data_IF_968947421321
#
_entry.id   IF_968947421321
#
_cell.length_a   1.000
_cell.length_b   1.000
_cell.length_c   1.000
_cell.angle_alpha   90.00
_cell.angle_beta   90.00
_cell.angle_gamma   90.00
#
_symmetry.space_group_name_H-M   'P 1'
#
loop_
_entity.id
_entity.type
_entity.pdbx_description
1 polymer ?
#
# COMPACT_ATOMS: atom_id res chain seq x y z
N UNK A 1 -19.21 18.48 11.20
CA UNK A 1 -17.87 18.21 10.41
C UNK A 1 -16.88 17.87 11.98
N UNK A 2 -17.55 17.35 13.29
CA UNK A 2 -17.00 16.81 14.43
C UNK A 2 -17.15 14.98 14.47
N UNK A 3 -17.77 14.51 13.87
CA UNK A 3 -17.70 12.76 14.01
C UNK A 3 -17.00 11.82 13.19
N UNK A 4 -15.63 12.31 12.10
CA UNK A 4 -14.89 12.38 11.60
C UNK A 4 -13.28 11.87 12.43
N UNK A 5 -13.48 13.16 13.37
CA UNK A 5 -12.43 13.09 14.49
C UNK A 5 -12.11 11.67 14.96
N UNK A 6 -13.99 11.34 16.01
CA UNK A 6 -13.67 10.94 16.45
C UNK A 6 -13.37 9.23 16.12
N UNK A 7 -13.88 9.11 14.71
CA UNK A 7 -13.30 7.57 14.74
C UNK A 7 -11.94 7.54 14.03
N UNK A 8 -11.46 8.34 13.81
CA UNK A 8 -9.78 8.47 13.89
C UNK A 8 -8.64 8.09 15.06
N UNK A 9 -9.01 8.23 16.23
CA UNK A 9 -8.74 8.66 17.53
C UNK A 9 -8.72 6.77 17.90
N UNK A 10 -10.69 6.25 17.90
CA UNK A 10 -10.84 5.07 18.04
C UNK A 10 -9.94 3.90 17.70
N UNK A 11 -9.70 3.76 16.17
CA UNK A 11 -9.07 3.22 15.39
C UNK A 11 -7.54 2.99 15.59
N UNK A 12 -6.82 3.92 15.48
CA UNK A 12 -5.06 4.49 15.42
C UNK A 12 -5.22 3.17 17.26
N UNK A 13 -5.92 3.66 18.57
CA UNK A 13 -6.23 3.48 19.39
C UNK A 13 -6.13 1.61 19.49
N UNK A 14 -7.21 1.04 18.45
CA UNK A 14 -7.37 -0.51 18.16
C UNK A 14 -6.23 -0.87 18.03
N UNK A 15 -5.43 -0.68 16.70
CA UNK A 15 -4.81 -1.04 15.94
C UNK A 15 -3.42 -1.01 17.12
N UNK A 16 -3.23 0.14 18.50
CA UNK A 16 -2.00 0.14 18.80
C UNK A 16 -1.95 -0.86 19.98
N UNK A 17 -3.84 -1.02 20.42
CA UNK A 17 -3.78 -1.92 22.06
C UNK A 17 -3.93 -3.51 21.22
N UNK A 18 -4.11 -3.60 19.89
CA UNK A 18 -3.77 -4.72 19.18
C UNK A 18 -2.33 -5.39 19.25
N UNK A 19 -1.27 -4.33 18.31
CA UNK A 19 -0.05 -4.43 18.54
C UNK A 19 0.60 -4.52 19.87
N UNK A 20 0.47 -3.91 20.43
CA UNK A 20 0.62 -3.83 22.09
C UNK A 20 0.51 -5.06 23.09
N UNK A 21 -0.48 -5.52 23.10
CA UNK A 21 -1.10 -7.27 23.14
C UNK A 21 -0.36 -8.00 22.84
N UNK A 22 0.18 -8.28 21.43
CA UNK A 22 0.76 -9.21 20.86
C UNK A 22 2.33 -9.23 21.38
N UNK A 23 2.80 -7.82 21.40
CA UNK A 23 4.03 -7.71 21.75
C UNK A 23 4.42 -7.12 23.36
N UNK A 24 3.68 -7.91 24.14
CA UNK A 24 3.38 -7.49 26.02
C UNK A 24 4.69 -8.26 26.50
N UNK A 25 5.78 -8.78 25.65
CA UNK A 25 7.32 -9.36 26.98
C UNK A 25 8.70 -8.75 26.23
N UNK A 26 8.23 -6.99 25.23
CA UNK A 26 9.59 -6.57 24.91
C UNK A 26 9.49 -4.83 24.52
N UNK A 27 8.74 -4.14 25.09
CA UNK A 27 8.96 -2.88 25.52
C UNK A 27 8.46 -2.16 26.59
N UNK A 28 9.96 -2.55 27.57
CA UNK A 28 10.46 -1.12 28.06
C UNK A 28 11.33 -0.63 27.79
N UNK A 29 10.77 -0.19 26.53
CA UNK A 29 11.63 0.98 26.05
C UNK A 29 11.49 2.36 26.80
N UNK A 30 12.39 2.70 27.60
CA UNK A 30 12.35 4.14 28.57
C UNK A 30 11.70 4.88 28.08
N UNK A 31 10.76 5.23 28.82
CA UNK A 31 10.30 6.55 29.19
C UNK A 31 9.35 7.15 28.01
N UNK A 32 9.54 6.64 26.53
CA UNK A 32 8.31 7.12 25.17
C UNK A 32 7.36 6.96 25.35
N UNK A 33 6.40 8.30 25.20
CA UNK A 33 4.99 7.93 25.10
C UNK A 33 4.87 7.19 23.63
N UNK A 34 3.62 6.62 23.47
CA UNK A 34 3.20 5.65 22.45
C UNK A 34 2.92 6.72 21.05
N UNK A 35 2.62 8.48 21.54
CA UNK A 35 2.68 9.40 20.74
C UNK A 35 4.26 9.65 19.63
N UNK A 36 4.79 9.57 20.85
CA UNK A 36 6.22 9.91 20.39
C UNK A 36 6.69 9.22 19.37
N UNK A 37 6.50 7.63 19.63
CA UNK A 37 7.02 6.03 19.37
C UNK A 37 6.47 6.29 17.65
N UNK A 38 5.38 6.58 17.73
CA UNK A 38 4.15 6.93 16.42
C UNK A 38 4.48 7.95 15.16
N UNK A 39 4.84 8.95 16.07
CA UNK A 39 5.47 10.15 15.15
C UNK A 39 7.60 9.33 14.58
N UNK A 40 8.06 9.21 15.60
CA UNK A 40 9.16 9.05 15.34
C UNK A 40 9.02 7.51 14.02
N UNK A 41 8.09 6.69 14.01
CA UNK A 41 7.94 5.65 12.78
C UNK A 41 7.46 7.02 11.80
N UNK A 42 6.66 7.46 11.78
CA UNK A 42 6.19 8.27 10.77
C UNK A 42 6.93 9.15 9.80
N UNK A 43 8.27 10.02 10.83
CA UNK A 43 9.58 10.78 10.42
C UNK A 43 10.77 9.71 9.51
N UNK A 44 10.24 8.13 10.25
CA UNK A 44 11.57 7.32 9.72
C UNK A 44 10.85 6.83 8.24
N UNK A 45 9.31 7.06 8.25
CA UNK A 45 9.19 6.72 7.03
C UNK A 45 9.22 7.22 6.08
N UNK A 46 9.07 9.00 6.17
CA UNK A 46 9.18 9.98 5.37
C UNK A 46 11.06 9.84 4.89
N UNK A 47 11.54 9.64 6.21
CA UNK A 47 12.56 9.73 5.68
C UNK A 47 13.94 8.70 4.39
N UNK A 48 12.59 7.63 4.51
CA UNK A 48 13.13 6.15 3.98
C UNK A 48 12.70 6.21 2.20
N UNK A 49 11.14 6.92 2.29
CA UNK A 49 10.75 7.84 0.85
C UNK A 49 11.94 9.40 0.25
N UNK A 50 12.20 9.56 0.99
CA UNK A 50 13.11 11.03 0.62
C UNK A 50 14.39 10.21 0.16
N UNK A 51 14.72 9.06 0.95
CA UNK A 51 16.05 8.25 0.42
C UNK A 51 15.76 7.92 -1.06
N UNK A 52 14.56 7.32 -1.44
CA UNK A 52 14.12 7.26 -3.29
C UNK A 52 14.60 7.79 -4.21
N UNK A 53 14.79 9.05 -3.87
CA UNK A 53 15.16 10.06 -5.10
C UNK A 53 16.61 10.15 -5.10
N UNK A 54 17.80 8.88 -4.12
CA UNK A 54 18.74 8.99 -4.65
C UNK A 54 19.09 8.08 -5.72
N UNK A 55 17.95 7.14 -5.61
CA UNK A 55 17.73 6.51 -6.80
C UNK A 55 17.31 6.68 -7.96
N UNK A 56 15.83 7.13 -7.31
CA UNK A 56 14.93 7.91 -8.74
C UNK A 56 15.50 8.97 -9.41
N UNK A 57 16.37 9.79 -9.71
CA UNK A 57 17.18 11.23 -9.69
C UNK A 57 17.34 10.35 -11.13
N UNK A 58 18.02 9.22 -11.06
CA UNK A 58 18.59 8.91 -12.54
C UNK A 58 17.73 8.54 -13.53
N UNK A 59 16.23 8.63 -13.37
CA UNK A 59 15.41 8.55 -14.11
C UNK A 59 14.83 9.89 -14.57
N UNK A 60 14.73 11.27 -14.12
CA UNK A 60 14.84 12.37 -13.82
C UNK A 60 13.05 12.66 -12.65
N UNK A 61 13.26 11.52 -11.75
CA UNK A 61 12.21 11.49 -11.09
C UNK A 61 12.85 12.44 -9.75
N UNK A 62 11.80 13.64 -8.77
CA UNK A 62 12.06 13.39 -7.24
C UNK A 62 11.57 13.56 -6.92
N UNK A 63 11.07 13.71 -5.39
CA UNK A 63 10.04 13.91 -4.43
C UNK A 63 10.25 15.03 -3.59
N UNK A 64 9.69 16.42 -3.19
CA UNK A 64 9.97 17.11 -2.31
C UNK A 64 9.73 16.73 -1.03
N UNK A 65 9.52 17.51 0.10
CA UNK A 65 9.17 17.11 1.32
C UNK A 65 8.01 17.53 1.20
N UNK A 66 7.17 18.27 0.39
CA UNK A 66 5.76 18.62 0.30
C UNK A 66 5.40 17.38 -0.43
N UNK A 67 5.85 16.81 -1.32
CA UNK A 67 4.96 15.38 -2.21
C UNK A 67 5.42 14.37 -1.12
N UNK A 68 5.94 14.40 -0.23
CA UNK A 68 6.50 13.16 0.53
C UNK A 68 4.85 13.44 1.53
N UNK A 69 4.56 14.03 2.18
CA UNK A 69 3.49 14.50 2.98
C UNK A 69 2.56 14.49 2.45
N UNK A 70 2.28 14.64 0.96
CA UNK A 70 0.83 14.52 0.23
C UNK A 70 0.73 13.11 0.12
N UNK A 71 1.76 12.21 -0.45
CA UNK A 71 1.81 11.03 -0.01
C UNK A 71 1.54 10.14 0.77
N UNK A 72 2.09 10.24 1.63
CA UNK A 72 1.95 9.78 3.48
C UNK A 72 0.70 10.10 3.72
N UNK A 73 -0.08 10.99 3.39
CA UNK A 73 -1.77 11.18 3.48
C UNK A 73 -2.87 10.63 3.02
N UNK A 74 -2.59 10.13 1.52
CA UNK A 74 -2.84 9.06 0.75
C UNK A 74 -2.69 8.38 1.64
N UNK A 75 -1.64 7.04 1.69
CA UNK A 75 -1.36 5.84 2.28
C UNK A 75 -2.15 6.01 3.29
N UNK A 76 -2.23 6.95 4.49
CA UNK A 76 -2.74 6.72 5.53
C UNK A 76 -4.68 6.20 5.08
N UNK A 77 -4.77 7.82 4.52
CA UNK A 77 -6.17 7.08 3.89
C UNK A 77 -6.83 5.66 3.05
N UNK A 78 -5.94 5.33 2.19
CA UNK A 78 -5.73 3.92 1.71
C UNK A 78 -5.87 2.49 3.06
N UNK A 79 -5.01 3.08 3.66
CA UNK A 79 -4.91 1.70 5.02
C UNK A 79 -6.49 1.99 6.13
N UNK A 80 -6.61 3.34 5.78
CA UNK A 80 -8.02 3.39 6.63
C UNK A 80 -9.37 2.69 6.17
N UNK A 81 -9.21 3.20 4.46
CA UNK A 81 -10.16 2.66 3.76
C UNK A 81 -10.45 1.27 3.54
N UNK A 82 -9.56 0.24 3.56
CA UNK A 82 -9.25 -1.25 3.24
C UNK A 82 -8.84 -1.74 4.48
N UNK A 83 -9.24 -1.19 5.32
CA UNK A 83 -9.00 -1.60 7.33
C UNK A 83 -7.59 -2.00 7.28
N UNK A 84 -6.39 -1.79 6.75
CA UNK A 84 -5.09 -2.38 6.79
C UNK A 84 -4.14 -2.08 7.61
N UNK A 85 -3.07 -2.75 7.77
CA UNK A 85 -2.03 -2.15 8.76
C UNK A 85 -0.86 -2.88 7.97
N UNK A 86 0.42 -1.74 7.72
CA UNK A 86 1.76 -2.15 7.06
C UNK A 86 2.53 -2.29 8.25
N UNK A 87 3.77 -3.62 8.10
CA UNK A 87 4.92 -4.08 8.54
C UNK A 87 5.84 -3.64 8.02
N UNK A 88 7.00 -3.69 8.48
CA UNK A 88 8.07 -3.25 7.59
C UNK A 88 8.71 -2.05 6.48
N UNK A 89 8.89 -2.66 5.19
CA UNK A 89 9.02 -1.80 4.32
C UNK A 89 7.35 -1.64 3.25
N UNK A 90 7.02 -0.01 3.43
CA UNK A 90 5.73 0.04 3.08
C UNK A 90 5.79 0.08 1.50
N UNK A 91 4.38 -0.36 0.99
CA UNK A 91 3.94 -0.43 -0.27
C UNK A 91 4.38 0.95 -1.19
N UNK A 92 4.51 2.08 -0.82
CA UNK A 92 4.69 3.08 -1.34
C UNK A 92 6.14 3.00 -1.58
N UNK A 93 6.94 2.49 -0.29
CA UNK A 93 8.44 2.50 -0.99
C UNK A 93 8.76 1.97 -2.30
N UNK A 94 8.29 0.56 -2.21
CA UNK A 94 7.86 -0.82 -3.25
C UNK A 94 7.22 0.03 -4.15
N UNK A 95 6.57 0.53 -4.50
CA UNK A 95 6.25 1.37 -5.92
C UNK A 95 6.87 2.09 -6.33
N UNK A 96 7.38 3.03 -5.51
CA UNK A 96 8.44 4.27 -6.26
C UNK A 96 9.60 3.70 -7.06
N UNK A 97 10.24 2.45 -6.42
CA UNK A 97 10.95 1.49 -7.50
C UNK A 97 10.61 0.56 -8.14
N UNK A 98 9.44 -0.32 -8.28
CA UNK A 98 9.02 -1.12 -9.04
C UNK A 98 8.34 0.24 -10.56
N UNK A 99 8.03 1.45 -10.10
CA UNK A 99 7.43 2.07 -11.43
C UNK A 99 8.31 2.98 -11.84
N UNK A 100 9.77 3.28 -11.29
CA UNK A 100 10.45 5.24 -11.46
C UNK A 100 11.22 4.75 -12.47
N UNK A 101 10.71 3.42 -12.87
CA UNK A 101 11.75 3.64 -15.13
C UNK A 101 10.55 3.24 -15.66
N UNK A 102 9.34 3.48 -15.70
CA UNK A 102 8.41 3.37 -16.56
C UNK A 102 9.08 4.62 -17.37
N UNK A 103 8.14 4.24 -18.68
CA UNK A 103 8.12 4.88 -20.14
C UNK A 103 7.22 6.16 -19.93
N UNK A 104 6.02 5.65 -18.72
CA UNK A 104 4.70 6.63 -18.97
C UNK A 104 4.85 7.65 -17.74
N UNK A 105 5.55 7.43 -16.83
CA UNK A 105 5.94 8.16 -15.77
C UNK A 105 6.94 9.55 -15.73
N UNK A 106 6.65 10.53 -15.57
CA UNK A 106 7.36 11.63 -15.83
C UNK A 106 7.29 12.64 -14.29
N UNK A 107 7.94 13.61 -14.12
CA UNK A 107 8.21 14.46 -12.99
C UNK A 107 6.50 15.17 -12.22
N UNK A 108 6.07 15.91 -13.65
CA UNK A 108 4.99 16.04 -13.92
C UNK A 108 3.79 15.31 -13.16
N UNK A 109 4.03 13.97 -13.76
CA UNK A 109 2.46 13.14 -13.66
C UNK A 109 3.09 12.20 -11.83
N UNK A 110 4.57 12.35 -11.49
CA UNK A 110 4.72 11.03 -10.74
C UNK A 110 4.19 11.17 -9.26
N UNK A 111 4.14 12.27 -8.83
CA UNK A 111 3.23 12.56 -7.17
C UNK A 111 1.67 11.95 -7.61
N UNK A 112 0.78 12.34 -8.40
CA UNK A 112 -0.69 11.87 -8.90
C UNK A 112 -0.10 10.10 -8.97
N UNK A 113 0.34 9.55 -10.43
CA UNK A 113 0.47 8.41 -10.46
C UNK A 113 0.89 7.35 -9.11
N UNK A 114 1.82 8.12 -8.21
CA UNK A 114 1.96 7.30 -7.04
C UNK A 114 1.05 7.08 -5.94
N UNK A 115 0.14 8.10 -6.25
CA UNK A 115 -0.65 8.46 -5.42
C UNK A 115 -2.10 7.25 -5.37
N UNK A 116 -2.24 7.38 -6.76
CA UNK A 116 -3.35 6.19 -7.76
C UNK A 116 -3.13 5.29 -7.41
N UNK A 117 -1.94 4.39 -7.64
CA UNK A 117 -1.03 3.52 -7.56
C UNK A 117 -1.20 2.65 -6.08
N UNK A 118 -1.24 3.47 -5.43
CA UNK A 118 -1.50 3.05 -3.50
C UNK A 118 -3.03 2.71 -3.74
N UNK A 119 -4.00 3.57 -4.31
CA UNK A 119 -5.52 3.37 -3.77
C UNK A 119 -5.61 1.63 -4.82
N UNK A 120 -4.92 2.16 -5.84
CA UNK A 120 -5.18 0.46 -6.96
C UNK A 120 -4.52 -0.44 -6.10
N UNK A 121 -3.54 -0.65 -5.41
CA UNK A 121 -2.94 -1.70 -4.86
C UNK A 121 -3.58 -2.39 -3.86
N UNK A 122 -4.00 -1.22 -2.84
CA UNK A 122 -4.97 -1.96 -1.81
C UNK A 122 -6.26 -2.37 -1.86
N UNK A 123 -6.75 -1.55 -2.99
CA UNK A 123 -8.05 -1.80 -4.01
C UNK A 123 -7.73 -3.55 -3.96
N UNK A 124 -6.99 -3.83 -5.09
CA UNK A 124 -6.53 -4.90 -5.41
C UNK A 124 -6.30 -6.21 -4.50
N UNK A 125 -5.44 -5.81 -3.26
CA UNK A 125 -4.98 -6.60 -2.27
C UNK A 125 -5.80 -7.20 -1.46
N UNK A 126 -6.83 -6.51 -1.68
CA UNK A 126 -8.60 -6.88 -0.98
C UNK A 126 -9.26 -7.80 -2.37
N UNK A 127 -9.48 -7.39 -3.67
CA UNK A 127 -10.03 -8.19 -4.15
C UNK A 127 -9.44 -9.88 -4.21
N UNK A 128 -8.15 -9.65 -3.90
CA UNK A 128 -8.12 -10.79 -4.82
C UNK A 128 -7.70 -11.58 -3.43
N UNK A 129 -8.27 -11.18 -1.80
CA UNK A 129 -8.41 -12.45 -1.12
C UNK A 129 -6.68 -12.57 0.02
N UNK A 130 -5.82 -11.75 -0.38
CA UNK A 130 -4.36 -11.73 -0.19
C UNK A 130 -3.88 -13.10 -0.73
N UNK A 131 -4.53 -13.53 -1.70
CA UNK A 131 -4.00 -15.07 -2.43
C UNK A 131 -1.96 -14.42 -2.83
N UNK A 132 -1.81 -12.77 -3.55
CA UNK A 132 -0.86 -12.64 -3.48
C UNK A 132 -0.09 -11.92 -2.66
N UNK A 133 1.23 -12.16 -2.83
CA UNK A 133 2.39 -11.12 -1.98
C UNK A 133 2.35 -10.04 -2.58
N UNK A 134 2.96 -8.76 -1.99
CA UNK A 134 2.81 -7.51 -1.82
C UNK A 134 3.58 -7.50 -3.29
N UNK A 135 4.49 -8.24 -3.53
CA UNK A 135 5.66 -7.92 -4.53
C UNK A 135 5.25 -8.57 -5.89
N UNK A 136 4.01 -9.58 -5.54
CA UNK A 136 4.21 -10.29 -7.20
C UNK A 136 3.01 -9.37 -7.57
N UNK A 137 2.11 -8.49 -6.52
CA UNK A 137 0.95 -7.84 -7.41
C UNK A 137 1.69 -6.69 -7.72
N UNK A 138 2.45 -5.81 -7.66
CA UNK A 138 3.19 -4.83 -7.81
C UNK A 138 4.22 -4.90 -9.02
N UNK A 139 4.65 -6.43 -9.02
CA UNK A 139 5.44 -7.01 -10.38
C UNK A 139 4.10 -6.72 -11.43
N UNK A 140 2.78 -7.57 -11.27
CA UNK A 140 1.56 -7.40 -12.20
C UNK A 140 0.94 -6.20 -12.34
N UNK A 141 1.41 -5.44 -11.48
CA UNK A 141 0.23 -4.26 -11.66
C UNK A 141 1.75 -2.87 -12.65
N UNK A 142 2.83 -3.14 -12.77
CA UNK A 142 3.81 -3.01 -13.12
C UNK A 142 4.18 -3.09 -14.53
N UNK A 143 3.87 -4.52 -14.75
CA UNK A 143 4.00 -5.02 -16.22
C UNK A 143 2.93 -4.69 -17.33
N UNK A 144 1.35 -4.75 -16.57
CA UNK A 144 0.52 -4.51 -17.21
C UNK A 144 0.47 -3.07 -17.18
N UNK A 145 0.64 -2.19 -16.41
CA UNK A 145 0.54 -0.58 -16.48
C UNK A 145 1.46 -0.21 -18.07
N UNK A 146 2.65 -0.72 -18.32
CA UNK A 146 3.54 -0.61 -19.50
C UNK A 146 3.11 -1.43 -20.84
N UNK A 147 2.73 -2.39 -20.54
CA UNK A 147 2.53 -3.66 -21.58
C UNK A 147 1.02 -3.28 -22.15
N UNK A 148 0.12 -3.63 -21.52
CA UNK A 148 -1.16 -3.34 -21.91
C UNK A 148 -1.75 -2.32 -21.63
N UNK A 149 -1.73 -1.10 -20.78
CA UNK A 149 -2.20 -0.14 -20.49
C UNK A 149 -1.45 1.17 -21.21
N UNK A 150 -0.39 0.71 -21.62
CA UNK A 150 -0.04 2.06 -21.88
C UNK A 150 -0.30 3.53 -21.08
N UNK A 151 0.58 3.20 -19.91
CA UNK A 151 0.30 4.59 -19.02
C UNK A 151 -1.20 4.58 -18.15
N UNK A 152 -2.17 4.01 -18.90
CA UNK A 152 -3.43 4.58 -18.49
C UNK A 152 -3.87 3.92 -17.33
N UNK A 153 -3.81 4.45 -16.25
CA UNK A 153 -4.12 4.24 -14.77
C UNK A 153 -5.50 3.40 -14.71
N UNK A 154 -6.55 4.34 -15.45
CA UNK A 154 -8.31 3.58 -15.65
C UNK A 154 -8.32 2.26 -16.26
N UNK A 155 -7.42 2.23 -17.53
CA UNK A 155 -7.19 0.68 -18.04
C UNK A 155 -6.89 0.19 -16.80
N UNK A 156 -5.38 0.41 -16.50
CA UNK A 156 -5.32 -0.62 -15.23
C UNK A 156 -6.53 -0.83 -14.39
N UNK A 157 -6.72 -0.34 -13.48
CA UNK A 157 -7.92 -0.58 -12.50
C UNK A 157 -9.11 -0.54 -13.03
N UNK A 158 -9.67 -0.64 -14.06
CA UNK A 158 -11.21 -1.02 -14.45
C UNK A 158 -11.31 -2.79 -15.17
N UNK A 159 -9.92 -2.72 -15.78
CA UNK A 159 -9.91 -3.46 -16.88
C UNK A 159 -8.88 -4.74 -16.45
N UNK A 160 -7.47 -4.71 -16.39
CA UNK A 160 -6.78 -5.68 -16.20
C UNK A 160 -6.80 -6.09 -14.69
N UNK A 161 -6.73 -5.76 -13.90
CA UNK A 161 -6.59 -5.64 -12.77
C UNK A 161 -8.06 -6.55 -12.07
N UNK A 162 -9.06 -5.40 -12.80
CA UNK A 162 -10.24 -6.69 -12.24
C UNK A 162 -11.01 -7.94 -12.79
N UNK A 163 -10.39 -8.47 -14.32
CA UNK A 163 -9.90 -9.38 -14.75
C UNK A 163 -8.93 -10.34 -14.02
N UNK A 164 -7.93 -9.98 -13.30
CA UNK A 164 -6.93 -10.55 -12.96
C UNK A 164 -7.34 -11.12 -11.22
N UNK A 165 -8.25 -10.17 -10.63
CA UNK A 165 -8.93 -10.75 -9.52
C UNK A 165 -9.89 -11.71 -9.50
N UNK A 166 -10.81 -11.49 -10.69
CA UNK A 166 -11.96 -12.29 -11.02
C UNK A 166 -11.19 -13.68 -11.41
N UNK A 167 -10.09 -13.97 -11.73
CA UNK A 167 -9.04 -15.41 -12.53
C UNK A 167 -8.71 -16.03 -11.10
N UNK A 168 -8.34 -15.03 -9.84
CA UNK A 168 -7.74 -15.48 -8.48
C UNK A 168 -8.92 -15.81 -8.32
N UNK A 169 -10.14 -15.55 -7.74
CA UNK A 169 -11.14 -15.43 -6.97
C UNK A 169 -12.27 -16.87 -7.63
N UNK A 170 -12.07 -17.40 -9.15
CA UNK A 170 -12.29 -18.52 -9.51
C UNK A 170 -11.74 -19.61 -9.59
N UNK A 171 -10.41 -19.20 -9.61
CA UNK A 171 -9.42 -20.43 -8.56
C UNK A 171 -9.34 -20.99 -7.46
N UNK A 172 -9.38 -19.73 -6.84
CA UNK A 172 -9.73 -20.44 -4.99
C UNK A 172 -11.43 -21.07 -5.08
N UNK A 173 -12.30 -20.53 -5.76
CA UNK A 173 -13.51 -21.42 -5.76
C UNK A 173 -13.53 -22.72 -5.92
N UNK A 174 -12.49 -23.10 -7.17
CA UNK A 174 -12.56 -24.64 -7.39
C UNK A 174 -11.74 -25.69 -6.60
N UNK A 175 -10.97 -24.72 -6.08
CA UNK A 175 -9.99 -25.10 -4.90
C UNK A 175 -11.04 -25.71 -3.85
N UNK A 176 -11.79 -24.90 -2.80
CA UNK A 176 -12.55 -25.22 -2.14
C UNK A 176 -13.69 -26.56 -2.44
N UNK A 177 -14.60 -26.16 -3.47
CA UNK A 177 -15.43 -27.22 -4.37
C UNK A 177 -15.05 -28.35 -4.03
N UNK A 178 -13.67 -28.54 -4.27
CA UNK A 178 -13.27 -30.04 -4.65
C UNK A 178 -12.45 -30.91 -3.54
N UNK A 179 -12.35 -30.17 -1.71
CA UNK A 179 -12.15 -30.47 -0.74
C UNK A 179 -13.66 -30.97 -0.02
N UNK A 180 -14.50 -29.86 0.07
CA UNK A 180 -15.91 -29.68 0.77
C UNK A 180 -16.94 -30.63 0.29
N UNK A 181 -16.77 -32.22 -0.36
CA UNK A 181 -17.59 -33.20 -0.47
C UNK A 181 -17.09 -34.63 -0.09
N UNK A 182 -16.52 -34.67 1.45
CA UNK A 182 -16.45 -36.54 1.52
C UNK A 182 -16.62 -36.00 3.25
N UNK A 183 -18.41 -36.02 3.86
CA UNK A 183 -18.28 -36.76 5.01
C UNK A 183 -20.03 -36.87 5.11
N UNK A 184 -20.21 -38.00 4.28
CA UNK A 184 -21.31 -38.81 4.63
C UNK A 184 -20.92 -39.97 5.31
#
# INVERSE_FOLDING_TARGET
>A
MGLYYHKIDFFSRLVVDRYMRYNHRTIEIGGIGVEDYLLALSQYRKQEVLRSNEYTCQFGLSLSEQDIEELMIVRRECLQEHLRVEFGKGVLEKLIYAFCDSPYIYQENYVDTLSRLQGIFYLYKNESMDELTDDELIEYMRKSFDETCQGSLDYLEETCLEEFARNIRRSTHKFIGRYGVENE
#
